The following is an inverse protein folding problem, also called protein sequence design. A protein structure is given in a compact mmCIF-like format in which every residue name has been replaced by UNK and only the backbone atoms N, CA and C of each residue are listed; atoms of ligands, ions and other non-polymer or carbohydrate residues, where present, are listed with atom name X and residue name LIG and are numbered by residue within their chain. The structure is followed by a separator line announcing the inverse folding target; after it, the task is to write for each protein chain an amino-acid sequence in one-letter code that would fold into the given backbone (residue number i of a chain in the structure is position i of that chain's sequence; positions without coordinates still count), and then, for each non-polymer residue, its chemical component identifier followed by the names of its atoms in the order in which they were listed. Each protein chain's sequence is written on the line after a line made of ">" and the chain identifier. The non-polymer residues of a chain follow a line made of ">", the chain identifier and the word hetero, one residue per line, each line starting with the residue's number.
data_IF_149062758573
#
_entry.id   IF_149062758573
#
_cell.length_a   1.000
_cell.length_b   1.000
_cell.length_c   1.000
_cell.angle_alpha   90.00
_cell.angle_beta   90.00
_cell.angle_gamma   90.00
#
_symmetry.space_group_name_H-M   'P 1'
#
loop_
_entity.id
_entity.type
_entity.pdbx_description
1 polymer ?
#
# COMPACT_ATOMS: atom_id res chain seq x y z
N UNK A 1 -10.97 19.71 79.58
CA UNK A 1 -11.83 19.66 78.44
C UNK A 1 -11.74 19.14 77.90
N UNK A 2 -12.22 18.32 76.84
CA UNK A 2 -11.90 17.10 75.70
C UNK A 2 -12.27 17.92 74.41
N UNK A 3 -11.56 18.02 73.42
CA UNK A 3 -11.99 18.84 72.02
C UNK A 3 -12.67 17.50 70.96
N UNK A 4 -13.98 17.85 70.67
CA UNK A 4 -14.68 17.32 70.01
C UNK A 4 -13.96 17.48 68.77
N UNK A 5 -13.49 16.28 67.99
CA UNK A 5 -12.84 16.19 66.51
C UNK A 5 -13.86 15.18 65.75
N UNK A 6 -14.76 16.51 64.52
CA UNK A 6 -15.38 15.86 63.52
C UNK A 6 -14.51 15.42 62.62
N UNK A 7 -15.04 14.21 62.65
CA UNK A 7 -15.05 13.48 61.61
C UNK A 7 -15.54 13.67 60.24
N UNK A 8 -15.37 14.15 59.10
CA UNK A 8 -15.30 14.07 57.93
C UNK A 8 -16.08 12.59 56.99
N UNK A 9 -17.15 12.22 57.46
CA UNK A 9 -17.12 10.95 56.65
C UNK A 9 -16.84 11.33 54.77
N UNK A 10 -16.13 10.36 54.22
CA UNK A 10 -15.93 10.03 52.49
C UNK A 10 -17.18 9.51 52.25
N UNK A 11 -17.87 10.25 51.83
CA UNK A 11 -19.16 9.69 50.72
C UNK A 11 -18.76 9.31 49.66
N UNK A 12 -18.92 7.96 49.86
CA UNK A 12 -18.43 7.15 48.26
C UNK A 12 -19.28 7.22 47.90
N UNK A 13 -19.69 8.49 46.73
CA UNK A 13 -19.96 8.33 45.43
C UNK A 13 -19.98 7.05 44.69
N UNK A 14 -21.22 6.25 44.36
CA UNK A 14 -21.33 4.66 44.14
C UNK A 14 -22.33 5.18 42.62
N UNK A 15 -21.46 4.67 41.27
CA UNK A 15 -22.45 4.65 40.32
C UNK A 15 -24.10 3.41 40.55
N UNK A 16 -24.99 3.96 39.91
CA UNK A 16 -26.35 2.98 39.59
C UNK A 16 -26.13 2.05 38.91
N UNK A 17 -26.54 0.84 39.06
CA UNK A 17 -26.98 0.04 37.74
C UNK A 17 -27.44 0.08 36.61
N UNK A 18 -28.45 1.23 36.82
CA UNK A 18 -29.24 1.58 35.44
C UNK A 18 -28.29 2.59 35.10
N UNK A 19 -27.31 3.71 35.59
CA UNK A 19 -26.60 4.40 34.92
C UNK A 19 -25.34 4.09 34.49
N UNK A 20 -24.94 3.08 34.69
CA UNK A 20 -23.99 1.93 33.93
C UNK A 20 -24.93 1.75 32.87
N UNK A 21 -25.83 0.92 32.84
CA UNK A 21 -26.89 0.67 31.69
C UNK A 21 -27.00 1.62 30.72
N UNK A 22 -27.54 2.56 30.65
CA UNK A 22 -27.35 3.81 30.16
C UNK A 22 -26.49 4.24 29.27
N UNK A 23 -25.08 4.52 30.00
CA UNK A 23 -23.62 4.42 29.17
C UNK A 23 -23.38 3.79 28.23
N UNK A 24 -23.97 2.37 28.71
CA UNK A 24 -22.89 1.18 27.72
C UNK A 24 -24.10 1.36 26.64
N UNK A 25 -25.39 1.69 26.99
CA UNK A 25 -26.23 1.41 25.38
C UNK A 25 -25.85 3.09 24.32
N UNK A 26 -25.74 4.26 25.11
CA UNK A 26 -24.62 5.31 24.88
C UNK A 26 -23.66 5.19 23.78
N UNK A 27 -22.78 4.39 24.59
CA UNK A 27 -21.37 3.59 24.05
C UNK A 27 -21.69 3.08 22.61
N UNK A 28 -22.66 1.72 22.76
CA UNK A 28 -22.62 0.77 21.63
C UNK A 28 -23.42 1.74 20.55
N UNK A 29 -24.06 2.90 20.60
CA UNK A 29 -24.68 3.79 19.61
C UNK A 29 -23.66 4.26 18.71
N UNK A 30 -23.07 4.66 19.34
CA UNK A 30 -21.40 5.66 19.17
C UNK A 30 -20.99 5.12 18.45
N UNK A 31 -20.14 3.59 18.79
CA UNK A 31 -19.68 2.65 18.47
C UNK A 31 -19.96 2.24 16.73
N UNK A 32 -21.20 1.78 16.77
CA UNK A 32 -22.26 1.27 15.68
C UNK A 32 -22.05 2.26 14.26
N UNK A 33 -22.18 3.76 14.93
CA UNK A 33 -21.27 4.78 14.00
C UNK A 33 -20.32 5.16 13.75
N UNK A 34 -19.19 5.41 14.57
CA UNK A 34 -18.05 5.14 14.01
C UNK A 34 -17.00 3.85 13.41
N UNK A 35 -17.21 2.97 13.91
CA UNK A 35 -16.97 1.46 13.39
C UNK A 35 -16.60 2.08 11.55
N UNK A 36 -17.80 1.97 10.68
CA UNK A 36 -17.65 1.34 9.39
C UNK A 36 -16.67 3.05 8.89
N UNK A 37 -16.55 4.48 9.53
CA UNK A 37 -15.74 5.04 9.23
C UNK A 37 -14.02 4.85 9.13
N UNK A 38 -13.81 3.74 10.85
CA UNK A 38 -12.61 3.86 11.19
C UNK A 38 -12.07 2.83 10.78
N UNK A 39 -12.91 1.75 9.95
CA UNK A 39 -12.43 0.31 8.99
C UNK A 39 -12.54 1.20 7.57
N UNK A 40 -12.84 1.94 6.86
CA UNK A 40 -12.22 2.90 5.72
C UNK A 40 -11.15 3.25 5.73
N UNK A 41 -10.93 4.26 7.15
CA UNK A 41 -9.66 4.64 7.01
C UNK A 41 -8.24 3.94 7.25
N UNK A 42 -8.66 2.99 8.08
CA UNK A 42 -7.37 1.96 7.89
C UNK A 42 -7.05 1.24 6.48
N UNK A 43 -7.81 1.54 5.73
CA UNK A 43 -7.94 0.64 4.46
C UNK A 43 -7.01 1.86 4.00
N UNK A 44 -7.10 2.98 3.88
CA UNK A 44 -6.83 4.00 3.52
C UNK A 44 -5.08 4.36 3.88
N UNK A 45 -5.16 3.86 5.33
CA UNK A 45 -3.38 4.35 5.56
C UNK A 45 -2.78 2.75 5.02
N UNK A 46 -3.45 1.59 5.21
CA UNK A 46 -2.97 0.47 4.59
C UNK A 46 -2.33 0.58 3.29
N UNK A 47 -2.95 1.10 2.16
CA UNK A 47 -2.93 1.55 0.67
C UNK A 47 -1.69 2.58 0.80
N UNK A 48 -1.21 3.18 1.67
CA UNK A 48 -0.45 4.38 1.67
C UNK A 48 1.10 3.67 2.24
N UNK A 49 1.02 2.96 2.80
CA UNK A 49 1.78 2.08 3.68
C UNK A 49 2.92 1.43 2.36
N UNK A 50 1.59 0.48 1.86
CA UNK A 50 1.97 -0.36 0.74
C UNK A 50 2.61 0.79 -0.65
N UNK A 51 1.69 1.77 -1.07
CA UNK A 51 2.60 2.80 -1.94
C UNK A 51 3.98 3.30 -1.83
N UNK A 52 3.87 3.54 -0.40
CA UNK A 52 5.24 4.49 -0.01
C UNK A 52 6.48 3.28 0.31
N UNK A 53 6.42 2.21 0.67
CA UNK A 53 7.35 0.96 0.73
C UNK A 53 7.42 0.60 -0.76
N UNK A 54 6.27 0.75 -1.86
CA UNK A 54 6.65 0.08 -2.94
C UNK A 54 7.85 1.05 -3.74
N UNK A 55 7.41 2.29 -3.94
CA UNK A 55 7.78 3.70 -4.10
C UNK A 55 9.57 3.58 -3.55
N UNK A 56 9.95 3.33 -2.41
CA UNK A 56 11.33 2.92 -1.73
C UNK A 56 11.73 2.18 -2.29
N UNK A 57 11.05 1.17 -2.80
CA UNK A 57 11.72 -0.18 -2.89
C UNK A 57 12.29 -0.21 -4.64
N UNK A 58 11.33 0.30 -5.42
CA UNK A 58 11.36 0.76 -6.56
C UNK A 58 12.81 1.53 -6.91
N UNK A 59 12.58 2.87 -6.68
CA UNK A 59 13.84 3.97 -5.99
C UNK A 59 15.09 3.18 -5.54
N UNK A 60 15.34 2.48 -4.70
CA UNK A 60 15.87 1.68 -4.01
C UNK A 60 16.67 0.38 -4.95
N UNK A 61 15.88 -0.55 -5.91
CA UNK A 61 16.23 -1.07 -6.92
C UNK A 61 17.09 -0.11 -7.96
N UNK A 62 16.07 0.95 -8.74
CA UNK A 62 16.55 1.57 -9.55
C UNK A 62 18.26 1.65 -9.06
N UNK A 63 18.27 2.49 -7.70
CA UNK A 63 20.17 2.83 -7.29
C UNK A 63 20.84 1.97 -6.83
N UNK A 64 20.26 0.52 -7.16
CA UNK A 64 21.33 -0.44 -6.93
C UNK A 64 21.60 -0.36 -7.87
N UNK A 65 20.77 -1.48 -9.04
CA UNK A 65 21.36 -1.35 -10.07
C UNK A 65 22.60 -0.51 -10.84
N UNK A 66 22.30 0.89 -10.98
CA UNK A 66 23.40 2.22 -11.19
C UNK A 66 24.25 1.94 -10.30
N UNK A 67 24.56 1.98 -9.17
CA UNK A 67 25.50 1.90 -8.07
C UNK A 67 26.33 0.19 -8.64
N UNK A 68 26.06 -0.36 -8.71
CA UNK A 68 26.35 -2.75 -8.91
C UNK A 68 26.95 -2.74 -10.23
N UNK A 69 26.23 -1.67 -11.21
CA UNK A 69 26.57 -1.98 -12.46
C UNK A 69 25.41 -3.17 -13.11
N UNK A 70 24.92 -3.60 -12.65
CA UNK A 70 23.91 -4.20 -12.90
C UNK A 70 22.66 -4.18 -13.13
N UNK A 71 21.67 -5.20 -14.02
CA UNK A 71 20.59 -4.43 -14.19
C UNK A 71 19.88 -6.20 -13.09
N UNK A 72 19.16 -4.79 -12.70
CA UNK A 72 17.86 -5.75 -11.67
C UNK A 72 16.16 -6.14 -11.94
N UNK A 73 16.37 -6.73 -11.77
CA UNK A 73 14.86 -7.47 -11.93
C UNK A 73 13.89 -7.57 -10.78
N UNK A 74 12.36 -6.45 -10.70
CA UNK A 74 11.62 -6.27 -9.64
C UNK A 74 10.84 -7.19 -9.69
N UNK A 75 10.20 -8.13 -9.25
CA UNK A 75 9.09 -8.75 -9.56
C UNK A 75 7.67 -8.27 -8.33
N UNK A 76 6.22 -8.37 -9.37
CA UNK A 76 5.58 -7.32 -8.91
C UNK A 76 4.88 -8.98 -8.23
N UNK A 77 4.32 -9.20 -7.18
CA UNK A 77 3.59 -10.67 -7.12
C UNK A 77 2.21 -10.18 -6.27
N UNK A 78 1.13 -10.17 -6.98
CA UNK A 78 0.22 -10.08 -6.34
C UNK A 78 -0.49 -11.47 -5.36
N UNK A 79 -0.04 -11.68 -3.93
CA UNK A 79 -0.80 -12.71 -2.89
C UNK A 79 -1.68 -12.48 -2.67
N UNK A 80 -2.83 -13.23 -2.18
CA UNK A 80 -3.99 -13.38 -1.71
C UNK A 80 -3.88 -12.88 -0.18
N UNK A 81 -2.57 -13.05 0.39
CA UNK A 81 -2.32 -12.70 1.86
C UNK A 81 -1.61 -11.62 1.97
N UNK A 82 -0.95 -11.06 1.16
CA UNK A 82 -0.36 -9.77 1.37
C UNK A 82 0.63 -9.09 -0.12
N UNK A 83 0.50 -8.25 -0.44
CA UNK A 83 1.11 -7.77 -1.33
C UNK A 83 3.02 -7.96 -1.06
N UNK A 84 3.76 -8.42 -1.83
CA UNK A 84 4.78 -8.70 -1.93
C UNK A 84 5.90 -8.70 -2.84
N UNK A 85 6.85 -7.97 -2.72
CA UNK A 85 7.93 -7.65 -4.28
C UNK A 85 8.93 -8.56 -4.03
N UNK A 86 9.23 -9.28 -5.25
CA UNK A 86 10.61 -9.57 -5.05
C UNK A 86 11.83 -9.25 -5.65
N UNK A 87 12.62 -8.78 -4.87
CA UNK A 87 14.04 -8.17 -5.24
C UNK A 87 15.40 -8.86 -5.28
N UNK A 88 15.83 -9.34 -6.73
CA UNK A 88 17.19 -9.87 -6.85
C UNK A 88 16.94 -11.21 -6.09
N UNK A 89 15.76 -12.08 -5.90
CA UNK A 89 15.43 -13.18 -5.89
C UNK A 89 15.29 -13.20 -4.16
N UNK A 90 14.73 -12.35 -3.50
CA UNK A 90 14.39 -11.92 -2.00
C UNK A 90 12.69 -11.22 -1.73
N UNK A 91 12.08 -12.11 -1.49
CA UNK A 91 10.49 -11.64 -1.22
C UNK A 91 10.58 -10.72 -0.44
N UNK A 92 10.51 -9.36 -0.47
CA UNK A 92 9.59 -8.33 0.61
C UNK A 92 8.38 -8.47 0.65
N UNK A 93 7.62 -8.10 1.81
CA UNK A 93 6.24 -7.84 2.20
C UNK A 93 5.83 -6.37 2.31
N UNK A 94 5.51 -5.87 1.53
CA UNK A 94 4.78 -4.12 1.49
C UNK A 94 4.05 -3.85 2.77
N UNK A 95 3.77 -2.68 3.53
CA UNK A 95 2.74 -2.19 4.43
C UNK A 95 2.59 -2.76 5.30
N UNK A 96 3.60 -3.14 5.96
CA UNK A 96 4.20 -4.10 7.53
C UNK A 96 3.58 -4.98 7.21
N UNK A 97 4.08 -6.30 8.08
CA UNK A 97 3.92 -7.49 7.91
C UNK A 97 2.87 -8.42 8.67
N UNK A 98 2.18 -7.76 9.77
CA UNK A 98 1.45 -8.00 10.84
C UNK A 98 -0.23 -7.42 10.86
N UNK A 99 -0.39 -6.70 10.05
CA UNK A 99 -2.19 -6.22 10.08
C UNK A 99 -2.27 -6.39 8.42
N UNK A 100 -2.13 -7.09 7.36
CA UNK A 100 -2.78 -6.73 5.96
C UNK A 100 -3.78 -7.83 5.73
N UNK A 101 -4.96 -8.29 5.97
CA UNK A 101 -5.93 -8.72 6.45
C UNK A 101 -5.99 -9.63 4.90
N UNK A 102 -4.98 -9.84 3.83
CA UNK A 102 -5.11 -9.81 2.51
C UNK A 102 -6.39 -9.11 1.48
N UNK A 103 -6.48 -8.06 1.81
CA UNK A 103 -7.35 -7.46 1.09
C UNK A 103 -6.51 -5.80 0.35
N UNK A 104 -5.19 -5.97 0.58
CA UNK A 104 -4.35 -5.02 -0.02
C UNK A 104 -4.04 -5.79 -1.47
N UNK A 105 -4.28 -5.70 -2.77
CA UNK A 105 -3.95 -6.02 -4.34
C UNK A 105 -2.73 -5.30 -4.80
N UNK A 106 -2.14 -5.95 -5.59
CA UNK A 106 -1.17 -4.97 -6.66
C UNK A 106 -1.60 -5.31 -8.02
N UNK A 107 -1.77 -4.23 -9.21
CA UNK A 107 -2.68 -4.64 -9.95
C UNK A 107 -1.70 -3.64 -10.98
N UNK A 108 -0.36 -4.26 -12.01
CA UNK A 108 1.01 -3.60 -13.17
C UNK A 108 0.52 -3.43 -14.29
N UNK A 109 -0.38 -2.71 -14.94
CA UNK A 109 -0.42 -2.20 -16.14
C UNK A 109 -0.17 -1.22 -17.18
N UNK A 110 -0.01 -1.39 -18.24
CA UNK A 110 0.19 0.11 -19.23
C UNK A 110 -1.20 0.40 -19.71
N UNK A 111 -1.04 1.98 -19.88
CA UNK A 111 -2.31 2.11 -20.15
C UNK A 111 -2.03 3.11 -21.80
N UNK A 112 -2.77 2.38 -22.74
CA UNK A 112 -2.87 2.71 -24.04
C UNK A 112 -4.09 3.47 -24.67
N UNK A 113 -4.28 4.31 -25.24
CA UNK A 113 -5.21 5.54 -25.76
C UNK A 113 -6.10 5.46 -24.13
N UNK A 114 -5.70 5.24 -22.69
CA UNK A 114 -6.74 5.24 -22.21
C UNK A 114 -7.57 4.02 -21.29
N UNK A 115 -7.00 2.94 -21.82
CA UNK A 115 -7.58 1.39 -21.37
C UNK A 115 -6.36 1.17 -20.49
N UNK A 116 -6.28 0.36 -19.58
CA UNK A 116 -5.60 -0.45 -18.70
C UNK A 116 -5.19 -1.81 -19.53
N UNK A 117 -4.12 -2.28 -19.07
CA UNK A 117 -3.59 -3.63 -19.93
C UNK A 117 -2.65 -4.52 -18.93
N UNK A 118 -3.22 -4.99 -18.59
CA UNK A 118 -2.16 -6.13 -17.61
C UNK A 118 -1.25 -6.86 -17.95
N UNK A 119 -0.10 -6.47 -18.48
CA UNK A 119 0.93 -7.51 -19.43
C UNK A 119 2.19 -7.48 -18.93
N UNK A 120 1.86 -6.75 -17.73
CA UNK A 120 3.39 -7.11 -16.54
C UNK A 120 3.30 -7.58 -15.53
N UNK A 121 4.47 -8.13 -14.39
CA UNK A 121 4.82 -8.55 -13.22
C UNK A 121 5.85 -8.42 -13.24
N UNK A 122 6.62 -7.53 -13.78
CA UNK A 122 8.12 -7.80 -13.56
C UNK A 122 8.83 -5.81 -13.91
N UNK A 123 9.02 -5.21 -13.09
CA UNK A 123 9.87 -4.29 -13.65
C UNK A 123 11.76 -4.97 -13.43
N UNK A 124 12.51 -4.45 -14.61
CA UNK A 124 13.91 -4.69 -14.99
C UNK A 124 14.40 -3.07 -15.05
N UNK A 125 15.42 -2.70 -14.06
CA UNK A 125 16.13 -1.11 -14.29
C UNK A 125 17.54 -2.10 -14.67
N UNK A 126 17.87 -1.53 -16.09
CA UNK A 126 18.93 -1.68 -16.64
C UNK A 126 20.49 -1.01 -15.25
N UNK A 127 21.56 -1.03 -15.59
CA UNK A 127 23.00 -0.27 -15.29
C UNK A 127 22.69 1.14 -15.35
N UNK A 128 22.08 1.51 -16.59
CA UNK A 128 21.46 2.92 -16.52
C UNK A 128 20.70 3.74 -15.28
N UNK A 129 19.85 2.57 -14.93
CA UNK A 129 18.57 3.44 -14.00
C UNK A 129 17.44 3.45 -15.16
N UNK A 130 17.29 2.86 -16.52
CA UNK A 130 16.27 2.93 -17.30
C UNK A 130 15.31 1.32 -16.79
N UNK A 131 13.89 1.92 -16.80
CA UNK A 131 13.04 1.17 -16.43
C UNK A 131 12.69 0.43 -18.21
N UNK A 132 12.15 -1.20 -17.96
CA UNK A 132 11.89 -1.85 -18.44
C UNK A 132 10.51 -2.85 -17.97
N UNK A 133 9.42 -3.35 -18.91
CA UNK A 133 8.55 -4.14 -18.25
C UNK A 133 9.16 -5.50 -18.65
N UNK A 134 8.27 -6.48 -17.99
CA UNK A 134 8.03 -7.80 -18.93
C UNK A 134 7.31 -8.66 -18.06
N UNK A 135 7.10 -9.75 -18.27
CA UNK A 135 6.46 -11.25 -17.58
C UNK A 135 7.58 -12.33 -17.00
N UNK A 136 7.40 -12.13 -16.02
CA UNK A 136 8.24 -13.74 -15.44
C UNK A 136 7.78 -15.26 -16.23
N UNK A 137 8.76 -15.89 -16.25
CA UNK A 137 8.35 -16.91 -16.28
C UNK A 137 7.38 -17.50 -15.53
N UNK A 138 6.49 -18.48 -16.21
CA UNK A 138 5.44 -19.39 -15.18
C UNK A 138 5.95 -20.48 -14.77
N UNK A 139 7.21 -21.09 -14.52
CA UNK A 139 8.14 -21.98 -13.84
C UNK A 139 9.03 -20.93 -12.51
N UNK A 140 8.23 -19.78 -12.40
CA UNK A 140 9.15 -19.13 -11.13
C UNK A 140 10.31 -18.53 -11.35
N UNK A 141 11.06 -18.75 -12.73
CA UNK A 141 12.47 -18.50 -12.95
C UNK A 141 12.30 -16.89 -13.12
N UNK A 142 13.58 -16.26 -12.67
CA UNK A 142 13.67 -15.00 -13.00
C UNK A 142 13.41 -14.39 -14.21
N UNK A 143 12.87 -13.70 -14.99
CA UNK A 143 12.97 -12.89 -16.34
C UNK A 143 14.36 -12.58 -16.84
N UNK A 144 14.58 -12.99 -18.37
CA UNK A 144 15.92 -13.15 -18.50
C UNK A 144 15.31 -11.14 -18.94
N UNK A 145 16.75 -10.28 -18.92
CA UNK A 145 16.73 -8.82 -19.01
C UNK A 145 16.63 -8.42 -20.36
N UNK A 146 16.82 -9.82 -21.43
CA UNK A 146 16.23 -9.11 -23.51
C UNK A 146 15.53 -9.57 -23.17
N UNK A 147 14.47 -10.19 -22.35
CA UNK A 147 12.69 -10.35 -23.32
C UNK A 147 12.07 -9.02 -22.07
N UNK A 148 12.57 -8.27 -21.74
CA UNK A 148 11.92 -6.94 -21.10
C UNK A 148 11.75 -5.70 -22.39
N UNK A 149 10.43 -5.46 -22.38
CA UNK A 149 10.26 -3.79 -23.42
C UNK A 149 10.50 -2.64 -22.65
N UNK A 150 11.04 -1.94 -23.13
CA UNK A 150 11.16 -0.53 -23.21
C UNK A 150 10.32 0.70 -23.84
N UNK A 151 9.14 0.31 -24.59
CA UNK A 151 8.22 0.71 -25.22
C UNK A 151 7.05 1.05 -24.86
N UNK A 152 6.70 0.71 -23.82
CA UNK A 152 5.36 0.96 -22.96
C UNK A 152 5.36 1.52 -21.53
N UNK A 153 6.46 2.70 -21.73
CA UNK A 153 6.00 4.10 -21.00
C UNK A 153 5.27 4.80 -21.05
N UNK A 154 4.48 5.26 -20.01
CA UNK A 154 4.46 5.39 -18.95
C UNK A 154 3.67 3.69 -18.17
N UNK A 155 4.15 2.97 -17.54
CA UNK A 155 3.47 2.05 -16.74
C UNK A 155 2.90 2.46 -15.43
N UNK A 156 2.27 1.82 -14.66
CA UNK A 156 1.56 1.85 -13.55
C UNK A 156 1.56 0.93 -12.84
N UNK A 157 1.82 0.70 -11.82
CA UNK A 157 1.67 -0.04 -10.59
C UNK A 157 0.68 0.34 -9.53
N UNK A 158 -0.84 -0.14 -9.88
CA UNK A 158 -1.65 0.56 -8.33
C UNK A 158 -1.83 -0.71 -7.34
N UNK A 159 -2.33 0.20 -6.65
CA UNK A 159 -2.34 -0.54 -5.11
C UNK A 159 -3.49 -0.13 -4.83
N UNK A 160 -4.55 -1.15 -4.56
CA UNK A 160 -6.02 -1.48 -4.35
C UNK A 160 -6.85 -1.89 -3.25
N UNK A 161 -7.73 -1.33 -2.40
CA UNK A 161 -8.36 -2.81 -1.42
C UNK A 161 -9.62 -3.30 -2.26
N UNK A 162 -9.30 -4.73 -2.15
CA UNK A 162 -10.10 -5.36 -2.29
C UNK A 162 -12.09 -5.28 -2.64
N UNK A 163 -12.20 -4.66 -1.95
CA UNK A 163 -13.76 -3.88 -1.82
C UNK A 163 -13.78 -2.55 -2.43
N UNK A 164 -13.06 -2.08 -3.32
CA UNK A 164 -12.84 -0.86 -4.12
C UNK A 164 -13.59 0.42 -3.00
N UNK A 165 -12.47 1.06 -2.12
CA UNK A 165 -12.50 1.89 -1.57
C UNK A 165 -11.50 2.83 -1.94
N UNK A 166 -10.03 2.66 -2.04
CA UNK A 166 -8.92 3.55 -2.16
C UNK A 166 -8.20 2.51 -3.20
N UNK A 167 -7.69 3.47 -3.63
CA UNK A 167 -6.74 3.16 -4.90
C UNK A 167 -6.12 4.32 -4.84
N UNK A 168 -4.20 3.75 -4.89
CA UNK A 168 -3.25 4.67 -4.91
C UNK A 168 -2.08 3.94 -5.87
N UNK A 169 -1.17 4.63 -6.52
CA UNK A 169 -0.26 4.23 -7.23
C UNK A 169 0.91 4.53 -7.57
N UNK A 170 2.10 3.84 -8.18
CA UNK A 170 3.42 4.20 -8.62
C UNK A 170 3.19 4.26 -9.95
N UNK A 171 3.56 5.38 -10.65
CA UNK A 171 3.40 5.59 -11.91
C UNK A 171 5.35 5.91 -12.52
N UNK A 172 5.66 5.33 -13.56
CA UNK A 172 6.80 5.26 -14.19
C UNK A 172 6.81 6.06 -15.21
N UNK A 173 7.22 7.05 -15.17
CA UNK A 173 6.69 8.21 -16.57
C UNK A 173 7.30 8.50 -17.42
N UNK A 174 9.10 7.76 -17.37
CA UNK A 174 9.90 8.10 -18.54
C UNK A 174 11.09 7.12 -18.77
N UNK A 175 12.22 7.10 -19.73
CA UNK A 175 12.93 6.20 -19.51
C UNK A 175 14.45 6.67 -18.86
N UNK A 176 14.34 7.53 -18.10
CA UNK A 176 15.06 7.92 -16.95
C UNK A 176 14.56 7.44 -15.83
N UNK A 177 13.39 6.84 -15.40
CA UNK A 177 12.85 5.92 -14.55
C UNK A 177 12.09 6.86 -13.27
N UNK A 178 11.74 8.06 -13.87
CA UNK A 178 10.86 8.57 -12.42
C UNK A 178 9.96 8.11 -12.26
N UNK A 179 9.99 8.36 -11.19
CA UNK A 179 8.23 7.93 -10.10
C UNK A 179 7.52 8.82 -9.51
N UNK A 180 6.62 8.73 -9.90
CA UNK A 180 5.36 9.78 -9.43
C UNK A 180 4.54 8.49 -8.83
N UNK A 181 3.38 9.41 -7.49
CA UNK A 181 2.82 9.01 -6.88
C UNK A 181 1.34 9.15 -7.26
N UNK A 182 0.31 8.18 -7.62
CA UNK A 182 -1.42 9.26 -7.86
C UNK A 182 -2.28 8.30 -7.09
N UNK A 183 -3.63 8.64 -7.03
CA UNK A 183 -4.50 8.32 -6.47
C UNK A 183 -5.73 8.03 -7.17
N UNK A 184 -6.76 7.23 -6.78
CA UNK A 184 -7.66 6.91 -7.65
C UNK A 184 -8.05 6.70 -9.05
N UNK A 185 -8.56 7.97 -9.56
CA UNK A 185 -9.14 8.44 -11.22
C UNK A 185 -7.96 8.70 -12.02
N UNK A 186 -6.54 9.37 -10.96
CA UNK A 186 -5.55 9.69 -12.10
C UNK A 186 -4.56 8.69 -12.25
N UNK A 187 -4.80 7.14 -11.29
CA UNK A 187 -3.98 5.89 -11.83
C UNK A 187 -4.41 5.63 -13.62
N UNK A 188 -5.56 6.28 -13.95
CA UNK A 188 -6.31 5.47 -15.31
C UNK A 188 -5.38 6.74 -16.16
N UNK A 189 -4.72 7.65 -15.72
CA UNK A 189 -4.48 8.81 -16.49
C UNK A 189 -3.25 8.88 -16.52
N UNK A 190 -2.11 8.03 -16.71
CA UNK A 190 -0.97 8.49 -16.09
C UNK A 190 -0.06 9.29 -17.01
N UNK A 191 -0.79 9.77 -18.36
CA UNK A 191 -0.17 11.39 -19.43
C UNK A 191 -0.47 12.58 -18.09
N UNK A 192 -2.14 12.98 -17.53
CA UNK A 192 -2.24 14.18 -17.17
C UNK A 192 -1.52 14.12 -15.96
N UNK A 193 -1.46 12.78 -15.06
CA UNK A 193 -0.49 12.71 -13.82
C UNK A 193 0.72 13.01 -14.10
N UNK A 194 1.53 13.43 -15.36
CA UNK A 194 2.72 13.94 -15.06
C UNK A 194 3.38 15.13 -15.41
N UNK A 195 2.18 16.12 -15.52
CA UNK A 195 2.64 17.65 -15.75
C UNK A 195 2.27 18.11 -13.94
#
# INVERSE_FOLDING_TARGET
>A
MKPFTFRKTHQTAGFTLIEVLVVVIIAGILAAIAAPGWLAFLNRQRVGAVESDLMQTLKNAQQDAIQRRLTLPVQINDGAAAPTITVNGLAQTLGDSADNPGNIQLTSYVVTAGVPYDDFDTVVFDYRGMPSIGTSPADGTRIDPADASSEDLPFVISISSGNGGSQQCVIVANLLGSLKSANDDDCNDPGVATD
#
